data_IF_368049954226
#
_entry.id   IF_368049954226
#
_cell.length_a   1.000
_cell.length_b   1.000
_cell.length_c   1.000
_cell.angle_alpha   90.00
_cell.angle_beta   90.00
_cell.angle_gamma   90.00
#
_symmetry.space_group_name_H-M   'P 1'
#
loop_
_entity.id
_entity.type
_entity.pdbx_description
1 polymer ?
#
# COMPACT_ATOMS: atom_id res chain seq x y z
N UNK A 1 -12.25 -19.34 -64.59
CA UNK A 1 -12.89 -18.63 -63.37
C UNK A 1 -13.17 -19.20 -61.69
N UNK A 2 -12.85 -20.39 -61.76
CA UNK A 2 -12.80 -21.08 -60.77
C UNK A 2 -11.68 -21.24 -60.20
N UNK A 3 -10.44 -21.18 -60.66
CA UNK A 3 -9.29 -21.03 -60.19
C UNK A 3 -8.45 -19.96 -59.44
N UNK A 4 -9.14 -18.80 -60.17
CA UNK A 4 -8.58 -17.30 -59.39
C UNK A 4 -9.78 -17.12 -58.20
N UNK A 5 -10.80 -18.24 -57.73
CA UNK A 5 -11.15 -17.95 -56.36
C UNK A 5 -10.80 -18.60 -55.13
N UNK A 6 -9.78 -19.50 -55.38
CA UNK A 6 -8.44 -20.47 -54.63
C UNK A 6 -7.75 -19.48 -54.59
N UNK A 7 -6.77 -18.80 -55.23
CA UNK A 7 -5.35 -17.87 -55.09
C UNK A 7 -6.12 -16.96 -54.41
N UNK A 8 -7.21 -16.05 -54.80
CA UNK A 8 -7.56 -15.06 -53.29
C UNK A 8 -7.97 -15.64 -52.16
N UNK A 9 -8.59 -16.43 -52.01
CA UNK A 9 -8.81 -17.45 -50.72
C UNK A 9 -7.47 -18.06 -49.87
N UNK A 10 -6.22 -17.53 -50.70
CA UNK A 10 -4.81 -18.60 -49.83
C UNK A 10 -4.17 -17.03 -49.85
N UNK A 11 -4.81 -15.31 -50.22
CA UNK A 11 -3.89 -14.55 -50.07
C UNK A 11 -4.61 -14.09 -49.17
N UNK A 12 -5.57 -14.02 -48.55
CA UNK A 12 -6.48 -14.01 -47.68
C UNK A 12 -6.24 -14.42 -46.04
N UNK A 13 -6.16 -16.14 -46.70
CA UNK A 13 -5.61 -16.49 -45.51
C UNK A 13 -3.83 -16.29 -44.95
N UNK A 14 -3.33 -15.83 -45.83
CA UNK A 14 -1.51 -15.92 -45.81
C UNK A 14 -2.13 -14.25 -44.52
N UNK A 15 -2.75 -13.40 -44.96
CA UNK A 15 -3.15 -12.01 -44.24
C UNK A 15 -3.53 -11.94 -42.67
N UNK A 16 -4.23 -13.04 -42.81
CA UNK A 16 -5.03 -13.32 -41.36
C UNK A 16 -4.07 -14.16 -40.47
N UNK A 17 -2.99 -14.79 -40.96
CA UNK A 17 -2.20 -15.58 -40.32
C UNK A 17 -0.58 -14.73 -40.06
N UNK A 18 -0.50 -13.21 -40.32
CA UNK A 18 0.04 -12.19 -39.99
C UNK A 18 -0.39 -11.68 -38.55
N UNK A 19 -0.72 -12.62 -37.38
CA UNK A 19 -0.62 -12.51 -36.40
C UNK A 19 0.31 -11.94 -35.53
N UNK A 20 0.84 -10.66 -35.60
CA UNK A 20 2.29 -9.82 -35.30
C UNK A 20 2.58 -10.04 -34.16
N UNK A 21 3.97 -11.03 -33.71
CA UNK A 21 4.64 -10.71 -32.89
C UNK A 21 5.34 -9.99 -32.72
N UNK A 22 4.96 -8.89 -31.69
CA UNK A 22 5.32 -7.62 -31.12
C UNK A 22 7.00 -7.88 -31.11
N UNK A 23 8.09 -7.75 -31.99
CA UNK A 23 9.33 -7.94 -31.49
C UNK A 23 9.59 -7.08 -29.82
N UNK A 24 9.59 -8.35 -29.06
CA UNK A 24 10.24 -8.10 -27.95
C UNK A 24 11.51 -7.54 -27.80
N UNK A 25 11.97 -5.93 -27.88
CA UNK A 25 13.29 -5.51 -27.59
C UNK A 25 13.91 -6.14 -27.16
N UNK A 26 14.83 -6.87 -27.33
CA UNK A 26 15.63 -7.27 -26.30
C UNK A 26 16.72 -6.44 -25.06
N UNK A 27 17.21 -5.26 -26.02
CA UNK A 27 17.83 -4.06 -25.39
C UNK A 27 17.31 -3.52 -24.38
N UNK A 28 16.50 -3.86 -23.24
CA UNK A 28 15.56 -2.47 -22.41
C UNK A 28 17.01 -1.18 -22.26
N UNK A 29 17.01 -0.60 -23.27
CA UNK A 29 18.07 0.59 -22.41
C UNK A 29 16.89 1.64 -21.64
N UNK A 30 15.60 1.32 -20.82
CA UNK A 30 15.61 2.26 -20.22
C UNK A 30 16.94 1.81 -18.76
N UNK A 31 17.13 3.33 -18.48
CA UNK A 31 18.05 3.45 -17.67
C UNK A 31 17.35 3.01 -16.58
N UNK A 32 17.26 2.00 -15.83
CA UNK A 32 16.89 0.97 -14.85
C UNK A 32 17.26 2.35 -13.55
N UNK A 33 16.26 3.41 -13.52
CA UNK A 33 16.85 4.43 -12.53
C UNK A 33 16.96 3.48 -11.08
N UNK A 34 18.26 2.92 -10.21
CA UNK A 34 18.29 2.32 -9.26
C UNK A 34 17.45 2.34 -7.95
N UNK A 35 16.62 2.03 -7.72
CA UNK A 35 15.62 1.87 -7.09
C UNK A 35 16.27 2.10 -5.73
N UNK A 36 16.61 3.31 -4.84
CA UNK A 36 16.74 3.19 -3.66
C UNK A 36 16.06 2.57 -2.79
N UNK A 37 17.12 1.66 -2.20
CA UNK A 37 16.42 -0.03 -1.58
C UNK A 37 16.64 0.63 0.02
N UNK A 38 15.76 0.91 1.12
CA UNK A 38 15.96 1.11 2.36
C UNK A 38 15.10 0.04 3.05
N UNK A 39 15.94 -0.21 3.84
CA UNK A 39 15.73 -1.64 4.58
C UNK A 39 14.69 -1.04 5.94
N UNK A 40 13.30 -1.96 5.60
CA UNK A 40 12.44 -1.30 7.05
C UNK A 40 13.09 -1.15 8.29
N UNK A 41 13.91 -2.09 8.59
CA UNK A 41 14.50 -2.20 10.16
C UNK A 41 15.10 -0.41 10.58
N UNK A 42 15.46 0.31 9.32
CA UNK A 42 16.14 1.51 9.82
C UNK A 42 15.10 2.75 9.48
N UNK A 43 14.03 2.29 9.10
CA UNK A 43 12.63 3.14 9.17
C UNK A 43 12.16 2.95 10.73
N UNK A 44 12.46 2.05 11.10
CA UNK A 44 12.02 2.63 13.02
C UNK A 44 10.23 2.42 12.79
N UNK A 45 10.21 2.09 14.11
CA UNK A 45 8.66 2.01 14.43
C UNK A 45 8.12 2.82 15.76
N UNK A 46 6.75 2.96 15.78
CA UNK A 46 5.97 3.94 16.85
C UNK A 46 5.76 3.15 17.94
N UNK A 47 6.18 3.88 18.89
CA UNK A 47 6.04 3.25 20.73
C UNK A 47 4.34 3.36 20.61
N UNK A 48 4.56 3.02 22.33
CA UNK A 48 3.13 3.69 23.01
C UNK A 48 2.07 3.68 22.57
N UNK A 49 1.15 2.39 21.23
CA UNK A 49 -0.12 3.03 20.78
C UNK A 49 -1.31 2.71 21.58
N UNK A 50 -1.68 3.41 22.04
CA UNK A 50 -2.69 3.14 23.11
C UNK A 50 -4.21 3.40 22.33
N UNK A 51 -5.22 2.96 22.88
CA UNK A 51 -7.15 2.92 22.18
C UNK A 51 -7.49 2.90 23.12
N UNK A 52 -8.34 4.12 23.73
CA UNK A 52 -9.37 4.78 24.27
C UNK A 52 -10.75 4.77 23.98
N UNK A 53 -11.63 4.28 24.72
CA UNK A 53 -13.24 3.91 23.75
C UNK A 53 -13.48 5.68 24.17
N UNK A 54 -13.72 6.23 23.48
CA UNK A 54 -14.88 7.82 23.21
C UNK A 54 -16.12 7.57 23.25
N UNK A 55 -16.56 8.96 23.45
CA UNK A 55 -18.37 9.19 22.93
C UNK A 55 -18.61 9.09 21.43
N UNK A 56 -17.58 9.64 20.74
CA UNK A 56 -17.52 9.26 19.31
C UNK A 56 -17.13 8.50 18.75
N UNK A 57 -16.49 7.11 19.18
CA UNK A 57 -15.66 5.77 18.44
C UNK A 57 -14.42 5.81 19.52
N UNK A 58 -13.21 5.19 19.04
CA UNK A 58 -12.23 4.69 19.61
C UNK A 58 -10.99 5.59 19.24
N UNK A 59 -10.51 6.42 20.20
CA UNK A 59 -9.57 7.54 19.69
C UNK A 59 -8.41 6.83 19.98
N UNK A 60 -7.29 6.46 19.24
CA UNK A 60 -5.84 6.34 19.05
C UNK A 60 -4.95 7.36 19.41
N UNK A 61 -3.80 6.94 20.17
CA UNK A 61 -2.64 7.96 20.51
C UNK A 61 -1.89 7.30 20.49
N UNK A 62 -0.46 7.70 20.20
CA UNK A 62 1.37 6.90 20.02
C UNK A 62 1.83 8.36 20.65
N UNK A 63 3.35 7.94 20.94
CA UNK A 63 4.50 8.71 20.92
C UNK A 63 5.00 9.20 20.25
N UNK A 64 5.59 10.68 19.98
CA UNK A 64 6.03 11.30 18.85
C UNK A 64 7.43 10.39 18.33
N UNK A 65 7.13 9.83 17.26
CA UNK A 65 8.11 9.64 16.27
C UNK A 65 9.43 10.62 16.09
N UNK A 66 10.56 10.13 16.71
CA UNK A 66 11.41 11.20 16.47
C UNK A 66 12.43 10.58 15.55
N UNK A 67 12.41 10.83 14.01
CA UNK A 67 13.40 9.96 13.16
C UNK A 67 14.68 11.09 12.87
N UNK A 68 15.97 10.48 12.92
CA UNK A 68 16.96 11.05 12.52
C UNK A 68 17.62 10.09 11.42
N UNK A 69 17.14 10.98 10.05
CA UNK A 69 17.46 10.67 8.37
C UNK A 69 19.50 10.51 8.98
N UNK A 70 20.28 10.33 8.72
CA UNK A 70 21.68 10.18 8.07
C UNK A 70 21.77 10.41 6.24
N UNK A 71 20.61 10.19 5.85
CA UNK A 71 20.05 10.14 4.68
C UNK A 71 19.24 11.35 4.29
N UNK A 72 19.23 12.04 3.21
CA UNK A 72 18.73 13.23 2.52
C UNK A 72 17.49 12.68 1.91
N UNK A 73 17.82 11.78 1.37
CA UNK A 73 16.82 10.87 0.51
C UNK A 73 15.54 10.38 1.12
N UNK A 74 15.67 10.47 2.52
CA UNK A 74 14.35 9.52 3.39
C UNK A 74 14.12 10.51 4.22
N UNK A 75 12.73 10.87 3.97
CA UNK A 75 11.81 11.71 4.47
C UNK A 75 10.81 11.41 5.17
N UNK A 76 10.83 11.81 6.47
CA UNK A 76 9.16 10.79 7.80
C UNK A 76 7.86 11.73 6.99
N UNK A 77 7.04 11.50 6.51
CA UNK A 77 5.70 11.89 6.39
C UNK A 77 4.92 12.08 6.82
N UNK A 78 4.55 11.63 7.99
CA UNK A 78 3.58 11.30 8.93
C UNK A 78 3.09 9.65 9.46
N UNK A 79 2.17 9.54 9.89
CA UNK A 79 1.26 8.44 10.22
C UNK A 79 0.40 7.90 9.26
N UNK A 80 0.04 6.56 8.93
CA UNK A 80 -1.12 5.71 8.32
C UNK A 80 -1.23 4.93 9.76
N UNK A 81 -3.25 5.07 9.52
CA UNK A 81 -3.23 4.05 10.99
C UNK A 81 -4.70 2.95 10.11
N UNK A 82 -4.43 1.90 10.59
CA UNK A 82 -5.05 0.75 9.91
C UNK A 82 -6.06 -0.30 11.13
N UNK A 83 -6.98 -0.72 10.77
CA UNK A 83 -7.81 -1.36 11.71
C UNK A 83 -7.55 -3.22 11.17
N UNK A 84 -7.49 -3.58 11.87
CA UNK A 84 -7.69 -5.32 11.03
C UNK A 84 -8.08 -6.21 12.09
N UNK A 85 -8.49 -7.41 11.18
CA UNK A 85 -9.14 -8.34 11.89
C UNK A 85 -7.95 -9.12 12.76
N UNK A 86 -7.25 -9.36 12.04
CA UNK A 86 -6.01 -10.31 12.58
C UNK A 86 -4.68 -9.29 12.30
N UNK A 87 -3.58 -10.35 13.24
CA UNK A 87 -2.23 -9.51 12.90
C UNK A 87 -1.35 -9.97 11.75
N UNK A 88 -0.70 -9.56 11.35
CA UNK A 88 0.29 -9.66 9.78
C UNK A 88 -0.09 -8.78 8.49
N UNK A 89 -1.20 -8.88 7.96
CA UNK A 89 -1.57 -8.38 6.47
C UNK A 89 -2.20 -6.98 6.58
N UNK A 90 -1.32 -6.11 6.18
CA UNK A 90 -1.62 -4.39 6.52
C UNK A 90 -2.63 -4.76 4.72
N UNK A 91 -4.15 -4.17 5.24
CA UNK A 91 -4.88 -3.93 3.97
C UNK A 91 -4.58 -2.53 2.89
N UNK A 92 -4.83 -2.67 2.13
CA UNK A 92 -4.26 -2.00 1.05
C UNK A 92 -4.58 -0.49 1.36
N UNK A 93 -5.67 0.00 2.25
CA UNK A 93 -6.24 1.32 2.54
C UNK A 93 -6.18 1.49 4.03
N UNK A 94 -5.68 2.66 4.25
CA UNK A 94 -5.47 2.86 6.10
C UNK A 94 -6.97 3.69 6.06
N UNK A 95 -6.95 3.92 6.99
CA UNK A 95 -8.19 4.62 7.76
C UNK A 95 -8.34 5.94 7.47
N UNK A 96 -7.06 7.02 7.33
CA UNK A 96 -6.51 8.02 6.85
C UNK A 96 -6.82 8.24 5.38
N UNK A 97 -7.01 9.33 5.32
CA UNK A 97 -6.82 9.30 3.51
C UNK A 97 -5.44 9.56 3.39
N UNK A 98 -5.03 10.45 4.13
CA UNK A 98 -3.03 11.07 3.94
C UNK A 98 -2.56 11.14 5.18
N UNK A 99 -1.42 10.46 5.11
CA UNK A 99 -0.33 10.61 6.27
C UNK A 99 -0.18 11.74 7.34
N UNK A 100 -1.00 11.15 8.76
CA UNK A 100 -1.16 12.40 9.64
C UNK A 100 0.48 12.92 10.06
N UNK A 101 0.36 13.61 10.66
CA UNK A 101 1.56 14.34 11.36
C UNK A 101 1.35 14.44 12.78
N UNK A 102 -0.27 14.32 13.51
CA UNK A 102 -0.50 14.43 14.68
C UNK A 102 -0.33 12.87 14.89
N UNK A 103 0.07 12.63 16.67
CA UNK A 103 0.53 11.67 17.38
C UNK A 103 -0.98 10.85 18.04
N UNK A 104 -2.36 11.15 17.41
CA UNK A 104 -3.76 10.52 17.71
C UNK A 104 -4.24 10.74 15.97
N UNK A 105 -5.52 9.93 16.19
CA UNK A 105 -6.28 9.54 15.51
C UNK A 105 -8.00 9.15 16.13
N UNK A 106 -8.60 9.39 15.99
CA UNK A 106 -10.49 8.87 15.69
C UNK A 106 -10.85 8.17 14.89
N UNK A 107 -11.29 6.78 15.17
CA UNK A 107 -12.12 6.25 14.36
C UNK A 107 -13.60 6.03 14.74
N UNK A 108 -13.99 6.90 13.68
CA UNK A 108 -15.48 7.40 13.97
C UNK A 108 -16.43 5.94 13.49
N UNK A 109 -15.76 5.54 12.58
CA UNK A 109 -16.44 4.24 11.84
C UNK A 109 -16.27 3.42 12.81
N UNK A 110 -15.88 2.97 13.97
CA UNK A 110 -16.01 2.30 14.98
C UNK A 110 -17.48 1.89 15.44
N UNK A 111 -18.00 3.10 15.68
CA UNK A 111 -19.31 3.02 16.06
C UNK A 111 -20.38 3.02 14.75
N UNK A 112 -20.51 2.75 13.45
CA UNK A 112 -21.12 2.44 12.36
C UNK A 112 -21.62 1.12 11.99
N UNK A 113 -22.13 0.25 12.99
CA UNK A 113 -22.47 -0.83 12.67
C UNK A 113 -23.31 -1.03 11.59
N UNK A 114 -22.77 -1.49 10.00
CA UNK A 114 -23.75 -2.34 8.79
C UNK A 114 -22.70 -3.28 9.05
N UNK A 115 -23.61 -4.44 8.86
CA UNK A 115 -23.59 -5.89 8.77
C UNK A 115 -22.18 -6.75 8.80
N UNK A 116 -21.43 -6.00 8.20
CA UNK A 116 -19.96 -6.61 8.55
C UNK A 116 -18.56 -7.18 9.64
N UNK A 117 -19.37 -8.12 10.64
CA UNK A 117 -18.23 -8.99 10.75
C UNK A 117 -18.28 -8.54 12.03
N UNK A 118 -18.93 -8.74 13.45
CA UNK A 118 -18.50 -8.76 14.26
C UNK A 118 -17.03 -9.59 14.91
N UNK A 119 -16.27 -8.79 14.70
CA UNK A 119 -14.67 -9.48 15.16
C UNK A 119 -14.71 -8.96 16.78
N UNK A 120 -15.31 -9.57 17.27
CA UNK A 120 -14.84 -9.54 19.33
C UNK A 120 -13.87 -9.10 18.90
N UNK A 121 -12.68 -9.19 18.24
CA UNK A 121 -11.80 -8.93 18.69
C UNK A 121 -11.14 -8.36 17.59
N UNK A 122 -10.52 -6.70 17.53
CA UNK A 122 -9.81 -5.76 16.29
C UNK A 122 -8.64 -5.29 16.91
N UNK A 123 -7.69 -5.38 16.17
CA UNK A 123 -6.36 -4.96 16.62
C UNK A 123 -6.40 -3.22 15.43
N UNK A 124 -5.63 -2.24 15.63
CA UNK A 124 -4.85 -1.16 15.30
C UNK A 124 -3.28 -1.24 15.08
N UNK A 125 -3.23 -1.20 13.88
CA UNK A 125 -1.81 -0.97 13.96
C UNK A 125 -1.49 0.77 13.26
N UNK A 126 -0.76 1.59 13.62
CA UNK A 126 -0.25 2.65 13.50
C UNK A 126 1.31 2.53 12.25
N UNK A 127 1.75 2.96 11.85
CA UNK A 127 2.45 2.61 10.66
C UNK A 127 3.01 4.04 10.20
N UNK A 128 4.38 4.18 10.96
CA UNK A 128 5.05 5.51 10.13
C UNK A 128 5.87 5.18 8.49
N UNK A 129 5.06 6.29 8.13
CA UNK A 129 5.31 6.28 6.35
C UNK A 129 6.38 7.26 6.10
N UNK A 130 7.26 7.23 4.85
CA UNK A 130 8.49 7.76 5.04
C UNK A 130 8.52 8.04 3.05
N UNK A 131 8.90 9.21 2.82
CA UNK A 131 9.28 9.45 1.15
C UNK A 131 10.73 9.08 1.14
N UNK A 132 11.31 8.16 -0.11
CA UNK A 132 12.40 7.35 -0.10
C UNK A 132 12.35 7.67 -1.54
N UNK A 133 13.03 8.59 -2.01
CA UNK A 133 13.51 8.28 -3.49
C UNK A 133 12.21 9.15 -4.28
N UNK A 134 11.11 9.92 -3.56
CA UNK A 134 9.89 10.12 -4.17
C UNK A 134 8.92 8.94 -4.14
N UNK A 135 8.85 7.84 -3.90
CA UNK A 135 7.88 7.00 -3.37
C UNK A 135 7.81 6.92 -1.59
N UNK A 136 6.28 6.61 -1.72
CA UNK A 136 5.94 6.24 -0.14
C UNK A 136 5.78 4.93 0.30
N UNK A 137 7.13 4.76 1.45
CA UNK A 137 7.58 3.37 2.12
C UNK A 137 7.31 3.60 3.55
N UNK A 138 6.32 2.26 3.33
CA UNK A 138 5.50 2.31 5.12
C UNK A 138 7.05 1.77 6.20
N UNK A 139 7.19 1.98 7.52
CA UNK A 139 8.26 1.47 8.49
C UNK A 139 7.55 0.40 8.81
N UNK A 140 8.08 -0.05 9.91
CA UNK A 140 7.70 -1.40 10.71
C UNK A 140 6.27 -0.91 11.82
N UNK A 141 5.33 -2.33 11.87
CA UNK A 141 4.30 -2.07 11.76
C UNK A 141 4.02 -1.98 13.72
N UNK A 142 3.21 -0.96 14.19
CA UNK A 142 3.11 -0.85 15.85
C UNK A 142 1.64 -1.35 15.86
N UNK A 143 1.23 -2.83 16.77
CA UNK A 143 0.15 -2.89 16.55
C UNK A 143 -0.33 -3.21 18.14
N UNK A 144 -1.82 -2.93 17.97
CA UNK A 144 -2.38 -2.59 19.83
C UNK A 144 -3.93 -3.33 19.07
N UNK A 145 -3.79 -4.79 19.93
CA UNK A 145 -5.00 -5.56 20.36
C UNK A 145 -6.33 -4.62 20.83
N UNK A 146 -7.36 -4.56 20.55
CA UNK A 146 -8.47 -4.11 21.49
C UNK A 146 -9.21 -5.56 21.26
N UNK A 147 -9.51 -5.59 22.20
CA UNK A 147 -10.38 -6.83 23.08
C UNK A 147 -11.53 -6.07 23.85
N UNK A 148 -12.54 -6.42 23.13
CA UNK A 148 -14.27 -5.84 23.70
C UNK A 148 -14.58 -6.35 25.16
#
# INVERSE_FOLDING_TARGET
MREQKYLVLLLFLLLLSSCGKKQKNIFDFSTKKEIYKVSKFDLGFVKQVKVEKVKFGNKLTWSKFNFESKDQKVQFVGYNVYRLARSGILPKKALNKRPIMGCFFLDRKSLFKKRDVEFKDFLYTVVPVFNVDGRQVNGLLSSIVVVK
#
